data_IF_584191688469
#
_entry.id   IF_584191688469
#
_cell.length_a   1.000
_cell.length_b   1.000
_cell.length_c   1.000
_cell.angle_alpha   90.00
_cell.angle_beta   90.00
_cell.angle_gamma   90.00
#
_symmetry.space_group_name_H-M   'P 1'
#
loop_
_entity.id
_entity.type
_entity.pdbx_description
1 polymer ?
#
# COMPACT_ATOMS: atom_id res chain seq x y z
N UNK A 1 -0.27 -0.34 -9.64
CA UNK A 1 -1.93 0.07 -9.51
C UNK A 1 -1.63 1.38 -9.51
N UNK A 2 -1.04 1.91 -10.82
CA UNK A 2 -1.66 3.13 -11.87
C UNK A 2 -2.78 2.87 -12.07
N UNK A 3 -3.83 3.11 -11.39
CA UNK A 3 -5.51 3.25 -11.94
C UNK A 3 -5.81 4.03 -13.35
N UNK A 4 -5.89 3.61 -14.10
CA UNK A 4 -6.55 3.93 -15.74
C UNK A 4 -7.65 5.26 -14.96
N UNK A 5 -7.34 6.33 -14.76
CA UNK A 5 -8.41 7.47 -14.78
C UNK A 5 -8.73 7.92 -13.56
N UNK A 6 -7.36 8.32 -12.78
CA UNK A 6 -7.29 8.99 -11.35
C UNK A 6 -6.29 9.90 -11.33
N UNK A 7 -5.73 11.06 -12.20
CA UNK A 7 -5.48 12.32 -12.09
C UNK A 7 -6.01 13.37 -11.08
N UNK A 8 -5.29 13.43 -9.72
CA UNK A 8 -6.21 14.38 -9.39
C UNK A 8 -5.71 14.79 -7.47
N UNK A 9 -4.64 14.87 -7.17
CA UNK A 9 -4.32 15.72 -5.92
C UNK A 9 -5.71 16.80 -5.87
N UNK A 10 -5.85 17.07 -4.16
CA UNK A 10 -7.07 17.77 -4.82
C UNK A 10 -6.33 19.06 -4.84
N UNK A 11 -6.33 19.45 -5.93
CA UNK A 11 -5.90 20.89 -6.27
C UNK A 11 -7.54 21.33 -6.78
N UNK A 12 -8.47 22.37 -6.08
CA UNK A 12 -9.69 23.05 -6.59
C UNK A 12 -10.02 23.02 -7.99
N UNK A 13 -10.48 22.33 -8.42
CA UNK A 13 -11.55 21.85 -9.48
C UNK A 13 -11.98 22.96 -9.71
N UNK A 14 -11.78 24.07 -10.53
CA UNK A 14 -12.63 25.07 -10.79
C UNK A 14 -13.38 24.80 -12.27
N UNK A 15 -14.88 24.72 -12.44
CA UNK A 15 -15.65 24.36 -13.49
C UNK A 15 -15.28 25.37 -14.59
N UNK A 16 -15.23 24.93 -15.83
CA UNK A 16 -14.58 24.95 -17.17
C UNK A 16 -13.46 25.45 -17.61
N UNK A 17 -13.31 24.56 -18.82
CA UNK A 17 -11.93 24.94 -19.56
C UNK A 17 -10.83 23.86 -18.97
N UNK A 18 -10.41 22.66 -19.96
CA UNK A 18 -9.42 22.25 -19.68
C UNK A 18 -7.98 22.69 -18.89
N UNK A 19 -7.44 21.98 -18.61
CA UNK A 19 -5.83 22.32 -17.74
C UNK A 19 -4.90 22.88 -17.95
N UNK A 20 -5.26 24.02 -19.32
CA UNK A 20 -4.20 24.96 -19.97
C UNK A 20 -4.57 26.18 -19.72
N UNK A 21 -6.23 26.49 -20.15
CA UNK A 21 -6.74 27.80 -20.38
C UNK A 21 -6.45 28.64 -19.17
N UNK A 22 -5.62 29.54 -19.16
CA UNK A 22 -5.22 30.54 -18.71
C UNK A 22 -4.55 30.82 -17.47
N UNK A 23 -3.75 29.79 -17.11
CA UNK A 23 -2.52 30.00 -16.61
C UNK A 23 -1.20 30.83 -16.60
N UNK A 24 -0.31 31.10 -16.10
CA UNK A 24 0.71 31.65 -16.63
C UNK A 24 1.99 30.51 -16.67
N UNK A 25 3.00 31.14 -18.19
CA UNK A 25 4.14 30.12 -17.99
C UNK A 25 4.95 29.62 -16.84
N UNK A 26 4.88 30.61 -15.84
CA UNK A 26 5.42 29.97 -14.74
C UNK A 26 4.52 29.18 -13.61
N UNK A 27 3.16 29.29 -13.80
CA UNK A 27 2.42 27.98 -12.97
C UNK A 27 2.51 27.00 -13.94
N UNK A 28 2.69 27.03 -15.03
CA UNK A 28 2.81 25.99 -16.10
C UNK A 28 3.99 24.94 -15.76
N UNK A 29 4.84 25.72 -15.54
CA UNK A 29 6.53 25.25 -15.12
C UNK A 29 6.73 24.31 -13.79
N UNK A 30 5.92 25.19 -12.62
CA UNK A 30 4.88 24.70 -11.25
C UNK A 30 4.44 23.67 -11.30
N UNK A 31 3.14 23.41 -12.15
CA UNK A 31 2.38 22.05 -11.94
C UNK A 31 3.07 20.91 -12.66
N UNK A 32 4.11 21.07 -13.88
CA UNK A 32 5.17 20.08 -14.45
C UNK A 32 6.55 19.59 -13.68
N UNK A 33 6.64 20.67 -12.30
CA UNK A 33 7.60 20.54 -11.78
C UNK A 33 7.03 19.59 -10.86
N UNK A 34 5.92 19.68 -10.15
CA UNK A 34 4.97 18.85 -9.19
C UNK A 34 4.41 17.35 -10.20
N UNK A 35 4.32 17.21 -11.29
CA UNK A 35 3.58 16.22 -11.27
C UNK A 35 4.70 15.58 -11.97
N UNK A 36 6.39 15.73 -12.41
CA UNK A 36 7.59 15.00 -12.37
C UNK A 36 7.83 14.76 -11.10
N UNK A 37 7.62 15.58 -10.24
CA UNK A 37 7.81 15.04 -8.84
C UNK A 37 7.28 13.73 -8.56
N UNK A 38 5.99 13.66 -8.39
CA UNK A 38 5.10 13.18 -8.14
C UNK A 38 5.30 11.77 -8.70
N UNK A 39 5.77 11.68 -10.26
CA UNK A 39 5.97 10.12 -11.26
C UNK A 39 7.09 9.75 -10.95
N UNK A 40 7.89 10.23 -9.95
CA UNK A 40 9.21 9.90 -9.01
C UNK A 40 8.88 8.58 -8.47
N UNK A 41 9.58 7.06 -9.19
CA UNK A 41 9.31 6.05 -8.98
C UNK A 41 9.91 5.91 -6.66
N UNK A 42 10.50 7.14 -6.44
CA UNK A 42 10.96 7.31 -4.73
C UNK A 42 9.73 7.99 -4.26
N UNK A 43 8.75 8.78 -5.00
CA UNK A 43 7.62 9.01 -4.18
C UNK A 43 6.27 8.16 -4.11
N UNK A 44 6.62 7.48 -5.45
CA UNK A 44 5.42 6.65 -5.37
C UNK A 44 5.39 5.77 -4.56
N UNK A 45 6.45 5.19 -3.99
CA UNK A 45 6.90 3.85 -2.96
C UNK A 45 6.87 4.43 -1.78
N UNK A 46 7.49 5.66 -1.43
CA UNK A 46 7.11 6.13 -0.21
C UNK A 46 5.60 6.44 0.12
N UNK A 47 5.01 6.97 -0.68
CA UNK A 47 3.20 7.62 -0.56
C UNK A 47 2.73 6.08 -0.35
N UNK A 48 3.26 5.07 -0.83
CA UNK A 48 2.27 3.63 -1.17
C UNK A 48 2.95 2.97 0.09
N UNK A 49 3.97 3.20 0.93
CA UNK A 49 4.42 2.74 1.91
C UNK A 49 3.67 3.51 3.26
N UNK A 50 3.76 4.55 3.04
CA UNK A 50 3.03 5.56 4.24
C UNK A 50 1.08 4.78 4.19
N UNK A 51 0.66 5.16 2.84
CA UNK A 51 -0.72 4.22 3.03
C UNK A 51 -0.92 2.83 3.79
N UNK A 52 0.32 1.85 3.35
CA UNK A 52 0.27 0.51 3.41
C UNK A 52 0.62 0.53 5.19
N UNK A 53 1.57 1.34 6.11
CA UNK A 53 1.42 1.49 7.06
C UNK A 53 0.36 1.91 8.05
N UNK A 54 -0.05 2.70 7.26
CA UNK A 54 -1.43 2.95 8.15
C UNK A 54 -2.65 2.18 8.22
N UNK A 55 -3.11 1.42 7.15
CA UNK A 55 -3.67 0.12 6.97
C UNK A 55 -3.10 -0.66 7.67
N UNK A 56 -2.11 -0.67 8.30
CA UNK A 56 -1.37 -2.16 8.45
C UNK A 56 -1.30 -1.82 9.92
N UNK A 57 -1.19 -0.40 10.22
CA UNK A 57 -1.37 -0.15 12.02
C UNK A 57 -2.58 -0.11 12.64
N UNK A 58 -4.07 0.82 11.45
CA UNK A 58 -5.28 -0.29 12.21
C UNK A 58 -5.35 -1.47 12.53
N UNK A 59 -4.97 -2.28 11.14
CA UNK A 59 -5.40 -3.58 11.51
C UNK A 59 -4.41 -4.28 13.03
N UNK A 60 -2.95 -3.66 12.81
CA UNK A 60 -2.21 -4.02 14.15
C UNK A 60 -2.90 -3.75 15.39
N UNK A 61 -3.62 -2.72 15.41
CA UNK A 61 -4.26 -2.30 16.98
C UNK A 61 -5.77 -3.32 16.73
N UNK A 62 -6.49 -3.18 16.05
CA UNK A 62 -7.57 -4.07 15.83
C UNK A 62 -7.26 -5.62 16.16
N UNK A 63 -6.10 -6.09 15.71
CA UNK A 63 -5.61 -7.64 16.26
C UNK A 63 -5.53 -7.45 17.61
N UNK A 64 -4.70 -7.07 18.15
CA UNK A 64 -4.76 -6.19 19.52
C UNK A 64 -5.52 -6.82 20.73
N UNK A 65 -6.53 -5.61 20.09
CA UNK A 65 -7.96 -5.64 21.01
C UNK A 65 -8.41 -7.43 21.22
N UNK A 66 -8.55 -7.71 19.88
CA UNK A 66 -9.21 -9.46 19.88
C UNK A 66 -8.16 -10.47 20.66
N UNK A 67 -6.98 -10.25 20.57
CA UNK A 67 -6.17 -10.94 21.67
C UNK A 67 -5.89 -10.86 23.18
N UNK A 68 -6.88 -9.24 23.62
CA UNK A 68 -6.75 -8.68 24.71
C UNK A 68 -8.10 -9.93 25.19
N UNK A 69 -9.39 -10.32 24.58
CA UNK A 69 -10.51 -10.65 25.06
C UNK A 69 -10.27 -12.16 24.88
N UNK A 70 -8.38 -13.24 24.91
CA UNK A 70 -8.25 -14.03 25.03
C UNK A 70 -8.00 -14.52 26.40
N UNK A 71 -8.92 -14.74 27.74
CA UNK A 71 -8.00 -15.30 28.53
C UNK A 71 -7.35 -16.30 28.60
N UNK A 72 -6.72 -16.87 27.59
CA UNK A 72 -5.62 -18.42 27.44
C UNK A 72 -4.74 -17.88 27.35
N UNK A 73 -4.22 -16.56 26.71
CA UNK A 73 -2.88 -16.21 26.98
C UNK A 73 -1.60 -16.26 28.59
N UNK A 74 -1.04 -17.18 28.18
CA UNK A 74 -0.30 -17.35 29.86
C UNK A 74 0.47 -16.52 30.05
N UNK A 75 0.49 -14.94 29.93
CA UNK A 75 0.66 -13.80 30.42
C UNK A 75 -0.51 -13.17 31.35
N UNK A 76 -1.34 -13.64 31.27
CA UNK A 76 -3.24 -13.39 31.40
C UNK A 76 -3.25 -12.95 33.19
N UNK A 77 -2.32 -13.96 34.02
CA UNK A 77 -2.15 -14.13 35.32
C UNK A 77 -1.28 -12.90 36.28
N UNK A 78 -0.32 -12.92 35.26
CA UNK A 78 0.58 -11.58 35.79
C UNK A 78 0.16 -10.47 35.19
N UNK A 79 -0.59 -9.90 34.77
CA UNK A 79 -1.15 -8.77 34.62
C UNK A 79 -2.23 -7.77 35.37
N UNK A 80 -3.20 -8.83 35.55
CA UNK A 80 -4.25 -8.55 36.64
C UNK A 80 -4.13 -8.09 38.11
N UNK A 81 -2.47 -8.26 38.37
CA UNK A 81 -2.01 -7.88 40.08
C UNK A 81 -1.46 -6.93 40.19
N UNK A 82 -1.08 -6.00 39.09
CA UNK A 82 -0.51 -4.88 38.77
C UNK A 82 -1.33 -3.73 38.78
N UNK A 83 -1.33 -2.59 39.27
CA UNK A 83 -1.96 -1.39 39.87
C UNK A 83 -2.73 -0.72 38.16
N UNK A 84 -4.30 -0.80 38.12
CA UNK A 84 -4.57 -0.16 36.77
C UNK A 84 -3.60 0.84 35.78
N UNK A 85 -2.92 1.65 36.41
CA UNK A 85 -2.06 2.55 35.69
C UNK A 85 -0.74 1.61 34.76
N UNK A 86 -0.36 1.00 35.43
CA UNK A 86 0.69 -0.06 34.94
C UNK A 86 0.31 -0.56 34.00
N UNK A 87 -0.84 -1.47 34.24
CA UNK A 87 -1.51 -2.81 32.95
C UNK A 87 -2.05 -1.31 31.71
N UNK A 88 -2.80 -0.36 32.33
CA UNK A 88 -3.23 0.42 31.13
C UNK A 88 -1.98 1.00 30.32
N UNK A 89 -0.59 1.29 31.05
CA UNK A 89 0.74 1.58 30.45
C UNK A 89 1.08 0.01 29.63
N UNK A 90 1.12 -0.98 30.19
CA UNK A 90 1.35 -2.36 29.42
C UNK A 90 0.70 -2.56 27.77
N UNK A 91 -0.33 -2.16 28.56
CA UNK A 91 -1.56 -2.64 27.51
C UNK A 91 -1.48 -1.58 26.06
N UNK A 92 -1.29 -0.16 26.60
CA UNK A 92 -0.96 0.76 25.54
C UNK A 92 -0.01 0.36 24.54
N UNK A 93 1.17 0.10 25.56
CA UNK A 93 2.92 -0.44 24.71
C UNK A 93 3.02 -1.68 24.11
N UNK A 94 1.95 -2.50 24.21
CA UNK A 94 2.09 -3.52 23.47
C UNK A 94 0.98 -3.38 22.26
N UNK A 95 0.06 -2.51 22.27
CA UNK A 95 -0.83 -2.65 21.28
C UNK A 95 0.10 -1.52 20.31
N UNK A 96 0.79 -0.47 21.04
CA UNK A 96 1.67 0.31 19.96
C UNK A 96 2.75 -0.33 19.54
N UNK A 97 3.08 -1.46 20.07
CA UNK A 97 4.47 -2.45 19.11
C UNK A 97 3.20 -3.63 18.23
N UNK A 98 2.46 -3.87 18.66
CA UNK A 98 2.06 -4.90 17.61
C UNK A 98 1.27 -3.35 16.41
N UNK A 99 0.57 -2.21 16.76
CA UNK A 99 0.46 -1.26 15.43
C UNK A 99 2.03 -1.47 14.59
N UNK A 100 3.11 -0.75 15.38
CA UNK A 100 3.87 -0.83 14.61
C UNK A 100 4.74 -1.79 14.18
N UNK A 101 4.84 -2.80 14.53
CA UNK A 101 5.23 -4.00 13.95
C UNK A 101 4.64 -4.96 12.47
N UNK A 102 3.48 -4.69 12.74
CA UNK A 102 2.11 -4.94 11.57
C UNK A 102 2.34 -3.46 10.73
N UNK A 103 2.20 -2.25 10.98
CA UNK A 103 2.36 -1.30 10.16
C UNK A 103 3.62 -1.21 9.28
N UNK A 104 5.00 -1.87 9.94
CA UNK A 104 6.13 -1.78 8.95
C UNK A 104 5.84 -3.30 8.26
N UNK A 105 5.63 -4.11 8.54
CA UNK A 105 5.27 -4.95 7.45
C UNK A 105 4.41 -4.73 6.37
N UNK A 106 3.16 -4.08 6.35
CA UNK A 106 2.45 -3.73 5.06
C UNK A 106 3.11 -2.42 4.42
N UNK A 107 4.05 -1.78 5.52
CA UNK A 107 4.45 -0.36 4.59
C UNK A 107 5.50 -0.85 3.72
N UNK A 108 6.73 -2.11 3.88
CA UNK A 108 7.51 -3.06 3.13
C UNK A 108 6.89 -3.32 2.37
N UNK A 109 5.49 -4.29 2.32
CA UNK A 109 5.47 -4.94 1.30
C UNK A 109 4.78 -4.02 0.12
N UNK A 110 3.93 -2.61 0.59
CA UNK A 110 3.70 -1.45 -0.21
C UNK A 110 4.69 -0.46 -1.03
N UNK A 111 5.91 -0.87 -0.11
CA UNK A 111 6.87 0.04 -0.90
C UNK A 111 8.00 -1.15 -1.81
N UNK A 112 7.97 -2.11 -1.64
CA UNK A 112 8.69 -3.60 -2.52
C UNK A 112 7.49 -2.97 -3.90
N UNK A 113 6.30 -3.27 -3.45
CA UNK A 113 5.34 -3.44 -4.97
C UNK A 113 5.28 -2.49 -5.74
N UNK A 114 5.00 -0.97 -5.20
CA UNK A 114 4.78 -0.15 -6.15
C UNK A 114 6.67 0.57 -6.69
N UNK A 115 7.59 0.35 -5.84
CA UNK A 115 9.05 0.76 -6.50
C UNK A 115 9.54 -0.24 -7.32
N UNK A 116 9.35 -1.96 -7.12
CA UNK A 116 9.00 -3.02 -8.50
C UNK A 116 8.34 -2.84 -9.61
N UNK A 117 6.95 -2.14 -9.09
CA UNK A 117 6.34 -1.97 -11.09
C UNK A 117 7.00 -0.48 -11.27
N UNK A 118 7.35 0.76 -10.64
CA UNK A 118 7.92 1.43 -11.12
C UNK A 118 9.54 1.43 -11.99
N UNK A 119 9.95 0.33 -11.04
CA UNK A 119 11.54 0.21 -11.41
C UNK A 119 11.26 -0.71 -12.97
N UNK A 120 10.48 -1.23 -13.25
CA UNK A 120 10.41 -2.28 -14.14
C UNK A 120 9.96 -1.26 -15.39
N UNK A 121 8.71 -0.58 -14.95
CA UNK A 121 8.16 0.31 -16.37
C UNK A 121 9.15 1.36 -16.84
N UNK A 122 10.06 2.18 -15.25
CA UNK A 122 10.96 2.78 -15.83
C UNK A 122 11.92 2.27 -17.02
N UNK A 123 12.28 0.87 -17.08
CA UNK A 123 12.94 -0.01 -17.80
C UNK A 123 12.59 -0.22 -18.64
N UNK A 124 11.10 -0.63 -18.86
CA UNK A 124 10.65 -1.30 -20.47
C UNK A 124 9.70 0.02 -20.97
N UNK A 125 9.63 1.33 -20.18
CA UNK A 125 8.71 2.40 -21.00
C UNK A 125 7.70 1.61 -21.38
N UNK A 126 6.71 0.58 -20.67
CA UNK A 126 5.61 0.13 -20.77
C UNK A 126 4.82 -0.23 -19.90
N UNK A 127 3.53 0.25 -19.55
CA UNK A 127 2.86 0.04 -18.23
C UNK A 127 1.80 -1.42 -18.55
N UNK A 128 2.39 -2.59 -19.01
CA UNK A 128 1.23 -3.87 -19.21
C UNK A 128 1.21 -4.69 -17.62
N UNK A 129 -0.14 -5.30 -18.06
CA UNK A 129 -0.80 -6.21 -17.00
C UNK A 129 0.30 -7.25 -16.12
N UNK A 130 1.23 -7.48 -17.05
CA UNK A 130 2.44 -8.17 -17.03
C UNK A 130 3.48 -8.18 -16.22
N UNK A 131 3.43 -6.76 -15.92
CA UNK A 131 4.20 -6.07 -15.41
C UNK A 131 3.98 -6.13 -13.83
N UNK A 132 2.44 -5.61 -13.61
CA UNK A 132 2.17 -5.73 -12.22
C UNK A 132 2.16 -7.17 -11.94
N UNK A 133 1.81 -8.22 -12.64
CA UNK A 133 2.21 -9.95 -12.26
C UNK A 133 3.55 -10.18 -11.59
N UNK A 134 4.39 -9.68 -12.45
CA UNK A 134 6.02 -9.35 -12.36
C UNK A 134 6.76 -8.62 -10.91
N UNK A 135 5.93 -7.53 -10.90
CA UNK A 135 6.60 -7.20 -9.58
C UNK A 135 5.83 -7.76 -8.38
N UNK A 136 4.86 -8.55 -8.43
CA UNK A 136 4.40 -8.71 -7.55
C UNK A 136 4.95 -10.29 -7.16
N UNK A 137 5.26 -11.14 -8.25
CA UNK A 137 6.24 -12.53 -8.13
C UNK A 137 7.56 -11.83 -7.25
N UNK A 138 8.41 -10.80 -7.70
CA UNK A 138 9.52 -10.48 -7.35
C UNK A 138 9.27 -10.21 -6.11
N UNK A 139 8.36 -8.79 -5.33
CA UNK A 139 8.03 -8.84 -4.65
C UNK A 139 8.03 -9.66 -3.44
N UNK A 140 6.86 -10.57 -3.46
CA UNK A 140 6.83 -11.61 -2.75
C UNK A 140 8.03 -12.75 -2.42
N UNK A 141 8.91 -12.83 -3.68
CA UNK A 141 9.97 -13.49 -3.36
C UNK A 141 10.48 -13.06 -2.54
N UNK A 142 11.32 -11.86 -2.56
CA UNK A 142 12.35 -11.27 -1.53
C UNK A 142 11.73 -10.92 -0.54
N UNK A 143 10.33 -11.32 -0.13
CA UNK A 143 9.87 -10.85 0.89
C UNK A 143 9.84 -12.17 1.60
N UNK A 144 9.94 -13.26 1.33
CA UNK A 144 10.09 -14.89 1.54
C UNK A 144 11.74 -14.99 1.41
N UNK A 145 12.27 -14.61 1.23
CA UNK A 145 13.68 -14.75 0.99
C UNK A 145 14.41 -15.36 2.46
N UNK A 146 13.85 -14.81 3.59
CA UNK A 146 14.01 -15.58 4.71
C UNK A 146 13.94 -16.54 5.11
N UNK A 147 12.68 -17.23 4.36
CA UNK A 147 11.91 -18.97 4.75
C UNK A 147 12.35 -19.80 3.97
N UNK A 148 13.58 -19.61 3.14
CA UNK A 148 13.88 -20.46 2.32
C UNK A 148 13.46 -20.65 0.74
N UNK A 149 14.06 -21.06 0.21
CA UNK A 149 13.93 -21.53 -1.47
C UNK A 149 12.47 -21.50 -1.66
N UNK A 150 11.71 -22.41 -1.09
CA UNK A 150 10.36 -23.29 -1.33
C UNK A 150 9.71 -22.00 -0.55
N UNK A 151 10.09 -21.64 0.36
CA UNK A 151 9.10 -20.21 0.75
C UNK A 151 8.79 -18.94 0.02
N UNK A 152 10.55 -18.88 -0.29
CA UNK A 152 10.02 -17.76 -1.61
C UNK A 152 9.59 -18.11 -2.91
N UNK A 153 9.42 -19.54 -2.82
CA UNK A 153 8.61 -19.92 -4.33
C UNK A 153 6.89 -19.87 -4.26
N UNK A 154 6.77 -20.24 -2.71
CA UNK A 154 5.10 -20.30 -2.12
C UNK A 154 5.26 -18.25 -2.61
N UNK A 155 5.82 -18.01 -1.87
CA UNK A 155 5.87 -16.02 -1.41
C UNK A 155 5.69 -15.89 -3.25
N UNK A 156 6.39 -15.95 -4.23
CA UNK A 156 6.35 -15.73 -5.56
C UNK A 156 5.18 -15.91 -6.01
N UNK A 157 4.37 -17.08 -6.00
CA UNK A 157 3.48 -17.77 -6.39
C UNK A 157 1.95 -17.38 -6.05
N UNK A 158 1.97 -16.66 -4.61
CA UNK A 158 0.72 -16.23 -4.06
C UNK A 158 0.38 -14.59 -3.99
N UNK A 159 2.03 -14.06 -3.98
CA UNK A 159 1.66 -12.78 -4.60
C UNK A 159 1.69 -12.30 -6.15
N UNK A 160 1.69 -13.39 -6.98
CA UNK A 160 1.45 -13.02 -8.38
C UNK A 160 0.21 -13.27 -9.36
N UNK A 161 -0.65 -14.60 -7.89
CA UNK A 161 -2.03 -14.78 -8.47
C UNK A 161 -2.83 -13.38 -7.78
N UNK A 162 -2.54 -13.10 -6.19
CA UNK A 162 -3.21 -12.23 -6.08
C UNK A 162 -2.85 -10.74 -6.65
N UNK A 163 -1.98 -10.60 -7.33
CA UNK A 163 -1.82 -9.52 -8.93
C UNK A 163 -2.70 -10.10 -9.56
N UNK A 164 -2.92 -10.72 -10.21
CA UNK A 164 -3.27 -11.76 -11.58
C UNK A 164 -5.43 -11.36 -10.79
N UNK A 165 -5.61 -11.95 -9.79
CA UNK A 165 -7.01 -11.47 -9.24
C UNK A 165 -7.52 -9.63 -9.10
N UNK A 166 -6.45 -9.43 -8.67
CA UNK A 166 -6.46 -7.61 -8.75
C UNK A 166 -6.80 -7.14 -10.21
N UNK A 167 -6.13 -7.75 -11.20
CA UNK A 167 -5.81 -7.08 -12.42
C UNK A 167 -7.46 -7.37 -13.03
N UNK A 168 -7.90 -8.76 -12.70
CA UNK A 168 -8.88 -9.38 -13.51
C UNK A 168 -10.11 -8.51 -13.01
N UNK A 169 -10.59 -8.23 -11.84
CA UNK A 169 -11.74 -7.52 -10.87
C UNK A 169 -11.25 -6.07 -11.43
N UNK A 170 -10.62 -5.63 -11.39
CA UNK A 170 -10.70 -3.98 -12.04
C UNK A 170 -11.15 -3.59 -13.08
N UNK A 171 -10.43 -4.80 -14.51
CA UNK A 171 -11.10 -4.91 -16.09
C UNK A 171 -12.30 -5.15 -15.81
N UNK A 172 -12.70 -5.84 -14.92
CA UNK A 172 -14.30 -6.24 -14.64
C UNK A 172 -14.91 -4.99 -14.97
N UNK A 173 -14.64 -3.88 -13.68
CA UNK A 173 -15.38 -2.45 -13.08
C UNK A 173 -15.28 -1.41 -14.16
N UNK A 174 -14.08 -1.45 -15.10
CA UNK A 174 -13.97 -0.62 -16.10
C UNK A 174 -15.17 -0.93 -17.22
N UNK A 175 -15.62 -2.41 -17.77
CA UNK A 175 -15.85 -2.54 -18.72
C UNK A 175 -16.91 -2.53 -18.57
N UNK A 176 -18.33 -2.60 -17.49
CA UNK A 176 -19.27 -2.63 -16.54
C UNK A 176 -19.65 -0.59 -16.55
N UNK A 177 -18.68 0.10 -16.68
CA UNK A 177 -18.34 1.20 -16.61
C UNK A 177 -18.48 2.25 -18.14
N UNK A 178 -18.17 1.38 -19.04
CA UNK A 178 -17.85 1.97 -20.78
C UNK A 178 -19.71 1.29 -21.43
N UNK A 179 -19.83 0.16 -20.20
CA UNK A 179 -21.26 0.13 -20.74
C UNK A 179 -22.76 1.10 -20.12
N UNK A 180 -22.29 1.33 -19.64
CA UNK A 180 -23.13 2.75 -18.50
C UNK A 180 -22.82 4.06 -19.32
N UNK A 181 -22.12 4.32 -20.04
CA UNK A 181 -22.22 5.75 -20.54
C UNK A 181 -22.58 5.65 -22.27
N UNK A 182 -22.91 4.38 -22.76
CA UNK A 182 -23.22 4.08 -24.22
C UNK A 182 -25.01 3.90 -23.78
#
# INVERSE_FOLDING_TARGET
>A
MSLPGGSGFPFPQRPGGGPAAGMSHQEQQYVKAIEGAGESCAFKSCMAAVMGAGLGAMFGVFTSAMRYDTPLSPTAPEISTLPLRQQLKLGFAETGRAALSTGRNFGTVGFLFSGLECGVSALRAKDDMWNGIWAGAFAGGILARKTGPRGAAVGAGGFALFSVGIEWWLRKGEDEKRFAVE
#
